data_IF_534984450850
#
_entry.id   IF_534984450850
#
_cell.length_a   1.000
_cell.length_b   1.000
_cell.length_c   1.000
_cell.angle_alpha   90.00
_cell.angle_beta   90.00
_cell.angle_gamma   90.00
#
_symmetry.space_group_name_H-M   'P 1'
#
loop_
_entity.id
_entity.type
_entity.pdbx_description
1 polymer ?
#
# COMPACT_ATOMS: atom_id res chain seq x y z
N UNK A 1 -22.93 -6.20 30.36
CA UNK A 1 -21.49 -6.03 30.34
C UNK A 1 -21.32 -7.23 30.11
N UNK A 2 -20.66 -7.82 29.06
CA UNK A 2 -20.11 -9.19 28.39
C UNK A 2 -18.72 -8.92 28.44
N UNK A 3 -18.03 -9.79 29.35
CA UNK A 3 -16.34 -10.03 29.70
C UNK A 3 -15.89 -10.55 28.76
N UNK A 4 -15.38 -10.02 27.48
CA UNK A 4 -14.84 -10.62 26.43
C UNK A 4 -13.16 -11.04 27.10
N UNK A 5 -12.71 -11.96 27.21
CA UNK A 5 -11.24 -12.96 27.19
C UNK A 5 -10.84 -12.41 26.55
N UNK A 6 -9.25 -11.51 26.51
CA UNK A 6 -8.28 -11.16 25.63
C UNK A 6 -8.06 -12.35 25.03
N UNK A 7 -8.52 -11.71 23.46
CA UNK A 7 -7.80 -13.34 21.97
C UNK A 7 -6.30 -13.94 22.35
N UNK A 8 -5.78 -14.67 23.11
CA UNK A 8 -4.35 -15.23 23.48
C UNK A 8 -4.36 -15.78 22.11
N UNK A 9 -3.80 -15.50 20.80
CA UNK A 9 -3.30 -15.92 19.93
C UNK A 9 -2.21 -16.91 20.38
N UNK A 10 -2.12 -18.14 20.31
CA UNK A 10 -1.05 -19.07 20.32
C UNK A 10 0.69 -18.34 20.08
N UNK A 11 1.28 -18.65 21.62
CA UNK A 11 2.49 -18.09 21.46
C UNK A 11 3.46 -18.58 20.10
N UNK A 12 3.95 -17.91 19.30
CA UNK A 12 5.21 -17.85 17.81
C UNK A 12 6.09 -18.53 18.80
N UNK A 13 6.20 -20.24 18.54
CA UNK A 13 7.61 -20.48 18.33
C UNK A 13 8.94 -19.76 18.49
N UNK A 14 9.57 -20.08 19.09
CA UNK A 14 11.03 -19.50 19.30
C UNK A 14 11.87 -18.98 18.07
N UNK A 15 11.70 -20.10 16.87
CA UNK A 15 11.76 -19.83 15.84
C UNK A 15 10.75 -18.69 14.78
N UNK A 16 9.69 -18.28 14.81
CA UNK A 16 8.85 -17.31 14.28
C UNK A 16 9.26 -16.29 15.16
N UNK A 17 9.43 -16.08 16.53
CA UNK A 17 9.90 -15.04 16.98
C UNK A 17 11.23 -14.00 16.14
N UNK A 18 11.70 -15.51 16.07
CA UNK A 18 13.12 -14.97 15.99
C UNK A 18 13.32 -14.25 14.20
N UNK A 19 12.28 -15.11 13.04
CA UNK A 19 11.90 -14.23 11.61
C UNK A 19 11.57 -13.23 11.59
N UNK A 20 10.10 -13.10 12.30
CA UNK A 20 9.56 -11.56 12.69
C UNK A 20 10.67 -10.62 13.28
N UNK A 21 12.13 -10.93 14.25
CA UNK A 21 12.74 -9.89 14.36
C UNK A 21 13.93 -9.61 13.46
N UNK A 22 14.03 -10.29 12.82
CA UNK A 22 15.07 -10.73 11.74
C UNK A 22 14.81 -9.42 10.81
N UNK A 23 13.29 -10.57 10.16
CA UNK A 23 12.49 -9.44 8.93
C UNK A 23 12.47 -7.55 9.64
N UNK A 24 12.20 -7.43 10.41
CA UNK A 24 11.95 -6.13 11.14
C UNK A 24 13.35 -5.46 10.56
N UNK A 25 14.53 -6.03 11.64
CA UNK A 25 15.59 -5.06 11.35
C UNK A 25 16.35 -4.91 10.22
N UNK A 26 15.96 -5.74 9.33
CA UNK A 26 16.25 -5.82 8.11
C UNK A 26 15.25 -4.54 7.21
N UNK A 27 13.84 -4.02 7.57
CA UNK A 27 13.33 -3.09 7.17
C UNK A 27 13.72 -2.22 7.58
N UNK A 28 14.01 -1.81 9.25
CA UNK A 28 14.87 -0.83 10.01
C UNK A 28 15.94 -0.48 9.14
N UNK A 29 16.88 -1.12 8.81
CA UNK A 29 18.41 -0.99 8.22
C UNK A 29 18.11 -0.14 7.09
N UNK A 30 17.24 -0.80 5.97
CA UNK A 30 16.47 -0.05 4.54
C UNK A 30 16.22 1.11 4.82
N UNK A 31 15.37 1.06 5.74
CA UNK A 31 14.89 2.44 5.87
C UNK A 31 15.84 3.23 6.06
N UNK A 32 16.45 3.18 7.28
CA UNK A 32 17.66 3.85 7.76
C UNK A 32 18.83 4.52 6.30
N UNK A 33 19.69 3.63 6.10
CA UNK A 33 20.20 3.83 4.64
C UNK A 33 19.81 4.48 3.74
N UNK A 34 18.15 4.14 2.93
CA UNK A 34 17.26 4.76 1.85
C UNK A 34 17.28 6.16 2.68
N UNK A 35 16.72 6.84 3.71
CA UNK A 35 16.91 8.11 4.01
C UNK A 35 18.51 8.78 4.36
N UNK A 36 19.25 8.03 4.67
CA UNK A 36 20.74 8.46 4.67
C UNK A 36 21.56 9.10 3.38
N UNK A 37 21.42 7.70 2.14
CA UNK A 37 22.41 8.06 1.22
C UNK A 37 21.41 7.88 0.08
N UNK A 38 20.29 7.70 -0.10
CA UNK A 38 19.08 7.98 -0.77
C UNK A 38 18.89 6.09 -1.44
N UNK A 39 18.05 5.58 -1.76
CA UNK A 39 17.39 4.23 -2.65
C UNK A 39 18.37 3.97 -3.23
N UNK A 40 18.57 4.54 -4.32
CA UNK A 40 19.45 4.30 -5.58
C UNK A 40 20.95 4.12 -5.52
N UNK A 41 21.15 4.72 -4.43
CA UNK A 41 22.78 4.34 -3.82
C UNK A 41 22.55 3.56 -2.84
N UNK A 42 21.35 2.75 -2.25
CA UNK A 42 21.71 1.64 -1.17
C UNK A 42 21.84 0.33 -1.73
N UNK A 43 22.82 -0.56 -1.28
CA UNK A 43 22.64 -1.89 -1.94
C UNK A 43 22.21 -3.13 -0.52
N UNK A 44 22.04 -3.89 -1.01
CA UNK A 44 21.57 -5.19 -0.58
C UNK A 44 22.85 -5.66 0.71
N UNK A 45 23.64 -5.20 0.12
CA UNK A 45 24.86 -5.72 1.35
C UNK A 45 24.79 -4.79 1.94
N UNK A 46 24.64 -4.00 2.14
CA UNK A 46 24.97 -2.91 3.01
C UNK A 46 23.86 -2.66 4.15
N UNK A 47 22.38 -3.10 3.23
CA UNK A 47 21.70 -3.36 4.71
C UNK A 47 21.57 -4.53 5.16
N UNK A 48 21.99 -5.95 4.67
CA UNK A 48 22.38 -6.97 4.96
C UNK A 48 23.38 -6.79 6.27
N UNK A 49 24.64 -6.06 6.16
CA UNK A 49 25.48 -5.83 6.86
C UNK A 49 25.10 -4.55 8.13
N UNK A 50 24.54 -4.05 7.94
CA UNK A 50 23.84 -2.85 9.19
C UNK A 50 22.53 -3.63 9.54
N UNK A 51 22.14 -4.78 9.64
CA UNK A 51 20.81 -5.89 10.22
C UNK A 51 22.19 -6.82 11.01
N UNK A 52 23.43 -6.68 10.95
CA UNK A 52 24.48 -8.05 10.83
C UNK A 52 23.82 -9.35 10.87
N UNK A 53 23.79 -9.47 8.93
CA UNK A 53 23.12 -10.69 8.72
C UNK A 53 24.08 -10.64 7.36
N UNK A 54 23.69 -11.76 6.54
CA UNK A 54 24.91 -12.38 5.27
C UNK A 54 23.81 -11.58 4.34
N UNK A 55 24.09 -11.44 3.10
CA UNK A 55 23.65 -11.10 1.96
C UNK A 55 23.08 -12.37 1.51
N UNK A 56 23.11 -13.82 1.89
CA UNK A 56 22.19 -14.94 1.58
C UNK A 56 21.11 -15.04 2.41
N UNK A 57 21.22 -14.19 3.82
CA UNK A 57 19.87 -14.52 4.72
C UNK A 57 19.03 -13.19 4.46
N UNK A 58 19.57 -12.21 3.70
CA UNK A 58 18.99 -10.93 3.33
C UNK A 58 17.94 -11.70 2.27
N UNK A 59 18.53 -12.56 1.33
CA UNK A 59 17.76 -13.11 0.47
C UNK A 59 16.95 -13.65 0.40
N UNK A 60 16.99 -14.92 1.48
CA UNK A 60 16.04 -15.64 2.53
C UNK A 60 14.80 -14.78 3.07
N UNK A 61 14.38 -13.52 3.38
CA UNK A 61 13.51 -12.67 3.59
C UNK A 61 12.78 -11.72 2.27
N UNK A 62 13.68 -11.27 1.42
CA UNK A 62 13.52 -10.45 0.46
C UNK A 62 14.35 -11.10 -0.73
N UNK A 63 13.57 -10.74 -1.79
CA UNK A 63 14.22 -12.11 -2.75
C UNK A 63 14.65 -10.29 -3.74
N UNK A 64 14.76 -8.82 -3.43
CA UNK A 64 14.87 -7.74 -4.59
C UNK A 64 15.04 -6.71 -3.12
N UNK A 65 15.72 -5.42 -3.52
CA UNK A 65 16.15 -4.71 -2.38
C UNK A 65 14.40 -3.40 -2.29
N UNK A 66 13.47 -3.70 -3.89
CA UNK A 66 12.25 -3.34 -3.87
C UNK A 66 11.49 -3.76 -2.48
N UNK A 67 11.64 -5.06 -2.69
CA UNK A 67 10.53 -6.08 -1.65
C UNK A 67 10.95 -5.61 -0.28
N UNK A 68 12.20 -5.03 -0.02
CA UNK A 68 12.36 -4.83 1.40
C UNK A 68 11.59 -3.61 1.86
N UNK A 69 11.78 -2.44 0.74
CA UNK A 69 11.38 -0.83 0.45
C UNK A 69 9.80 -1.06 1.02
N UNK A 70 8.79 -2.43 0.28
CA UNK A 70 7.52 -2.30 0.16
C UNK A 70 6.91 -2.71 1.54
N UNK A 71 7.79 -3.66 1.88
CA UNK A 71 7.45 -4.37 2.99
C UNK A 71 7.22 -3.01 4.30
N UNK A 72 7.87 -2.09 3.71
CA UNK A 72 7.45 -1.20 5.48
C UNK A 72 6.11 -0.61 5.73
N UNK A 73 5.37 -1.13 5.15
CA UNK A 73 3.98 -0.44 5.16
C UNK A 73 3.00 -2.15 5.87
N UNK A 74 3.86 -2.99 6.11
CA UNK A 74 3.05 -4.57 6.13
C UNK A 74 2.28 -4.52 7.40
N UNK A 75 2.11 -2.95 8.59
CA UNK A 75 1.38 -3.04 9.92
C UNK A 75 -0.02 -2.52 9.15
N UNK A 76 0.83 -1.37 7.95
CA UNK A 76 -0.58 -0.79 7.47
C UNK A 76 -1.69 -1.36 6.70
N UNK A 77 -1.49 -2.38 6.46
CA UNK A 77 -2.14 -3.37 5.70
C UNK A 77 -3.53 -3.59 6.37
N UNK A 78 -2.61 -4.33 7.63
CA UNK A 78 -3.74 -4.58 8.72
C UNK A 78 -5.03 -3.61 9.13
N UNK A 79 -3.98 -2.45 9.26
CA UNK A 79 -4.96 -1.63 9.91
C UNK A 79 -6.34 -0.66 8.79
N UNK A 80 -5.84 -0.59 7.60
CA UNK A 80 -6.53 -0.12 6.63
C UNK A 80 -7.42 -1.48 6.48
N UNK A 81 -6.85 -2.70 6.01
CA UNK A 81 -8.25 -3.94 6.21
C UNK A 81 -9.37 -3.95 7.10
N UNK A 82 -9.44 -3.68 8.40
CA UNK A 82 -10.14 -3.18 10.08
C UNK A 82 -10.97 -2.17 9.48
N UNK A 83 -10.26 -0.92 9.06
CA UNK A 83 -11.25 0.26 8.61
C UNK A 83 -12.32 0.06 7.06
N UNK A 84 -11.38 -1.02 6.59
CA UNK A 84 -12.28 -1.25 5.21
C UNK A 84 -13.49 -2.15 5.67
N UNK A 85 -13.36 -2.77 6.17
CA UNK A 85 -14.26 -3.63 7.30
C UNK A 85 -15.36 -2.94 8.12
N UNK A 86 -15.09 -2.02 8.26
CA UNK A 86 -15.87 -1.30 9.38
C UNK A 86 -16.75 -0.45 8.31
N UNK A 87 -16.43 0.10 6.86
CA UNK A 87 -17.09 1.01 5.78
C UNK A 87 -18.98 0.15 5.62
N UNK A 88 -19.88 1.29 5.91
CA UNK A 88 -20.92 0.95 5.10
C UNK A 88 -20.79 0.33 4.39
N UNK A 89 -21.92 -1.00 3.46
CA UNK A 89 -21.68 -1.63 2.44
C UNK A 89 -23.04 -1.33 0.92
N UNK A 90 -23.09 -0.12 1.79
CA UNK A 90 -23.99 0.66 0.22
C UNK A 90 -23.39 2.08 -0.38
N UNK A 91 -21.85 1.99 -0.01
CA UNK A 91 -20.94 2.89 -0.70
C UNK A 91 -20.52 2.29 -1.59
N UNK A 92 -19.87 2.95 -2.63
CA UNK A 92 -18.77 2.66 -3.43
C UNK A 92 -17.36 1.87 -2.78
N UNK A 93 -16.67 0.95 -3.27
CA UNK A 93 -15.31 0.57 -3.18
C UNK A 93 -14.18 1.26 -2.81
N UNK A 94 -14.56 2.76 -3.61
CA UNK A 94 -13.20 3.98 -3.77
C UNK A 94 -13.66 4.64 -2.89
N UNK A 95 -14.87 4.74 -2.30
CA UNK A 95 -15.44 5.57 -1.71
C UNK A 95 -15.14 4.78 -0.22
N UNK A 96 -15.28 3.44 0.09
CA UNK A 96 -14.67 3.20 1.43
C UNK A 96 -13.10 2.95 1.38
N UNK A 97 -12.55 2.89 0.48
CA UNK A 97 -11.31 2.87 0.31
C UNK A 97 -10.67 4.25 0.77
N UNK A 98 -11.28 5.38 0.33
CA UNK A 98 -10.96 6.75 0.74
C UNK A 98 -11.21 7.12 2.26
N UNK A 99 -12.80 6.75 2.47
CA UNK A 99 -12.88 6.89 4.44
C UNK A 99 -11.67 5.66 5.10
N UNK A 100 -11.22 4.60 4.42
CA UNK A 100 -10.69 3.67 5.38
C UNK A 100 -9.18 4.57 5.16
N UNK A 101 -8.49 5.15 4.08
CA UNK A 101 -7.42 5.75 4.13
C UNK A 101 -7.71 7.20 5.33
N UNK A 102 -8.62 8.16 4.79
CA UNK A 102 -8.79 9.11 5.87
C UNK A 102 -8.97 8.70 7.65
N UNK A 103 -9.37 8.00 7.76
CA UNK A 103 -9.49 7.34 8.88
C UNK A 103 -8.27 6.85 9.80
N UNK A 104 -7.51 5.89 8.93
CA UNK A 104 -6.15 5.30 8.96
C UNK A 104 -5.14 6.59 9.48
N UNK A 105 -5.59 7.64 8.41
CA UNK A 105 -4.20 8.68 8.33
C UNK A 105 -4.83 10.06 9.36
N UNK A 106 -5.52 10.20 9.71
CA UNK A 106 -6.58 11.63 9.91
C UNK A 106 -5.98 12.16 11.20
N UNK A 107 -6.38 13.33 10.50
CA UNK A 107 -6.08 14.85 11.16
C UNK A 107 -5.60 14.78 12.71
N UNK A 108 -6.70 14.44 13.48
CA UNK A 108 -6.62 13.72 14.67
C UNK A 108 -6.02 12.47 15.22
N UNK A 109 -5.26 11.87 14.36
CA UNK A 109 -4.31 10.71 15.13
C UNK A 109 -2.96 11.27 14.87
N UNK A 110 -2.28 11.11 16.41
CA UNK A 110 -1.12 11.74 16.48
C UNK A 110 0.09 11.31 15.58
N UNK A 111 0.84 12.06 14.88
CA UNK A 111 1.84 12.44 14.16
C UNK A 111 3.19 10.87 14.62
N UNK A 112 2.78 10.93 15.80
CA UNK A 112 3.42 9.74 16.43
C UNK A 112 2.92 8.50 16.22
N UNK A 113 1.86 8.15 15.54
CA UNK A 113 1.48 6.76 15.23
C UNK A 113 2.72 5.91 14.45
N UNK A 114 3.18 4.77 15.05
CA UNK A 114 3.92 3.90 14.27
C UNK A 114 3.69 3.60 12.68
N UNK A 115 2.44 3.50 12.51
CA UNK A 115 1.76 3.57 11.02
C UNK A 115 2.49 4.67 10.52
N UNK A 116 1.72 5.69 10.78
CA UNK A 116 2.18 7.00 9.63
C UNK A 116 3.62 7.41 9.88
N UNK A 117 3.95 7.15 10.89
CA UNK A 117 5.65 7.31 10.88
C UNK A 117 6.78 6.18 9.20
N UNK A 118 6.15 5.50 9.31
CA UNK A 118 6.67 4.25 8.32
C UNK A 118 6.25 4.56 7.01
N UNK A 119 4.66 4.93 6.84
CA UNK A 119 4.52 5.43 5.41
C UNK A 119 5.33 6.72 5.26
N UNK A 120 5.10 7.59 6.19
CA UNK A 120 5.88 8.86 5.78
C UNK A 120 7.45 8.45 5.37
N UNK A 121 8.16 7.66 5.79
CA UNK A 121 9.89 7.11 5.39
C UNK A 121 9.59 6.61 4.30
N UNK A 122 8.75 5.91 3.79
CA UNK A 122 8.37 4.91 2.66
C UNK A 122 8.14 6.30 1.28
N UNK A 123 7.68 6.99 1.95
CA UNK A 123 6.94 8.13 0.53
C UNK A 123 7.86 9.11 0.20
N UNK A 124 8.63 9.18 1.36
CA UNK A 124 9.83 10.13 1.19
C UNK A 124 11.01 9.17 0.70
N UNK A 125 11.02 8.16 0.94
CA UNK A 125 11.80 7.23 -0.27
C UNK A 125 11.61 7.27 -1.64
N UNK A 126 10.39 7.29 -1.66
CA UNK A 126 9.49 7.06 -3.23
C UNK A 126 10.18 8.68 -4.17
N UNK A 127 9.70 9.58 -3.04
CA UNK A 127 9.89 10.80 -3.36
C UNK A 127 11.03 11.15 -3.98
N UNK A 128 12.33 10.27 -3.40
CA UNK A 128 13.47 11.07 -3.41
C UNK A 128 14.42 10.13 -4.62
N UNK A 129 13.71 9.35 -5.33
CA UNK A 129 14.33 7.71 -5.83
C UNK A 129 13.78 8.00 -7.40
N UNK A 130 14.50 7.94 -8.14
CA UNK A 130 14.35 8.36 -9.61
C UNK A 130 13.67 7.02 -10.29
N UNK A 131 14.28 5.90 -9.54
CA UNK A 131 13.93 4.34 -10.19
C UNK A 131 12.56 3.90 -9.29
N UNK A 132 11.85 4.60 -8.15
CA UNK A 132 10.72 4.09 -7.30
C UNK A 132 9.68 5.53 -7.80
N UNK A 133 9.85 6.58 -8.77
CA UNK A 133 8.84 7.19 -8.72
C UNK A 133 7.66 6.61 -9.72
N UNK A 134 8.24 5.51 -10.57
CA UNK A 134 7.35 5.24 -11.48
C UNK A 134 6.29 4.68 -10.88
N UNK A 135 5.31 4.54 -10.96
CA UNK A 135 4.09 3.68 -10.17
C UNK A 135 3.45 2.28 -10.93
N UNK A 136 4.48 1.83 -11.36
CA UNK A 136 4.90 0.47 -12.03
C UNK A 136 5.69 -0.06 -10.80
N UNK A 137 6.20 0.62 -9.93
CA UNK A 137 6.96 -0.29 -8.99
C UNK A 137 5.91 -0.38 -7.79
N UNK A 138 4.84 0.56 -7.33
CA UNK A 138 3.53 0.43 -6.47
C UNK A 138 2.51 -0.83 -7.04
N UNK A 139 2.48 -1.14 -8.17
CA UNK A 139 2.03 -2.13 -8.82
C UNK A 139 2.45 -3.61 -8.97
N UNK A 140 3.89 -3.78 -8.83
CA UNK A 140 4.52 -4.83 -8.90
C UNK A 140 3.77 -5.64 -7.56
N UNK A 141 3.14 -5.46 -6.77
CA UNK A 141 3.10 -6.26 -5.30
C UNK A 141 2.08 -7.08 -5.63
N UNK A 142 2.05 -8.08 -5.52
CA UNK A 142 1.12 -9.56 -5.21
C UNK A 142 -0.04 -9.30 -4.26
N UNK A 143 -1.25 -9.29 -5.44
CA UNK A 143 -2.70 -8.63 -4.43
C UNK A 143 -3.29 -9.66 -3.31
N UNK A 144 -2.83 -10.61 -3.86
CA UNK A 144 -3.50 -11.77 -2.75
C UNK A 144 -2.72 -11.93 -1.66
N UNK A 145 -2.07 -11.46 -1.68
CA UNK A 145 -1.06 -11.34 -0.07
C UNK A 145 -1.48 -9.81 0.88
N UNK A 146 -1.92 -8.97 0.36
CA UNK A 146 -2.31 -7.99 1.12
C UNK A 146 -3.72 -8.16 1.70
N UNK A 147 -3.97 -8.21 2.97
CA UNK A 147 -4.94 -8.40 3.63
C UNK A 147 -6.16 -7.21 3.45
N UNK A 148 -6.08 -5.97 3.10
CA UNK A 148 -6.78 -5.22 2.89
C UNK A 148 -7.46 -5.69 1.52
N UNK A 149 -7.05 -6.15 0.37
CA UNK A 149 -7.88 -6.63 -0.77
C UNK A 149 -8.06 -8.19 -0.51
N UNK A 150 -8.32 -8.82 0.50
CA UNK A 150 -8.80 -10.05 0.88
C UNK A 150 -10.24 -9.90 1.52
N UNK A 151 -10.08 -8.39 2.17
CA UNK A 151 -11.41 -7.67 2.78
C UNK A 151 -11.88 -7.51 1.54
N UNK A 152 -11.41 -6.74 0.60
CA UNK A 152 -12.10 -6.00 -0.33
C UNK A 152 -12.99 -6.50 -1.42
N UNK A 153 -12.12 -7.89 -1.64
CA UNK A 153 -12.73 -9.38 -2.14
C UNK A 153 -14.47 -9.73 -1.54
N UNK A 154 -14.28 -9.86 -0.15
CA UNK A 154 -15.46 -10.16 0.92
C UNK A 154 -16.10 -8.75 0.50
N UNK A 155 -15.85 -7.98 0.11
CA UNK A 155 -17.07 -6.46 0.61
C UNK A 155 -18.01 -6.81 -0.88
N UNK A 156 -17.07 -7.02 -2.15
CA UNK A 156 -17.47 -7.03 -3.58
C UNK A 156 -18.43 -8.42 -3.50
N UNK A 157 -18.05 -9.43 -2.50
CA UNK A 157 -19.12 -10.89 -2.67
C UNK A 157 -18.46 -11.44 -3.41
N UNK A 158 -16.44 -11.41 -3.97
CA UNK A 158 -15.85 -11.94 -4.85
C UNK A 158 -14.47 -12.72 -4.42
N UNK A 159 -13.63 -13.68 -4.60
CA UNK A 159 -12.53 -13.96 -4.39
C UNK A 159 -11.35 -12.76 -4.58
N UNK A 160 -10.63 -13.00 -3.45
CA UNK A 160 -9.20 -12.11 -3.48
C UNK A 160 -8.57 -11.96 -4.75
N UNK A 161 -8.77 -13.18 -5.55
CA UNK A 161 -7.97 -13.01 -6.47
C UNK A 161 -8.87 -12.57 -8.29
N UNK A 162 -9.65 -12.28 -8.05
CA UNK A 162 -11.10 -11.57 -8.76
C UNK A 162 -9.89 -10.36 -9.66
N UNK A 163 -10.32 -10.26 -10.75
CA UNK A 163 -9.97 -9.07 -11.90
C UNK A 163 -10.10 -7.91 -11.42
N UNK A 164 -11.39 -8.02 -10.79
CA UNK A 164 -12.42 -6.52 -10.21
C UNK A 164 -11.61 -6.19 -9.04
N UNK A 165 -10.73 -6.94 -8.22
CA UNK A 165 -10.89 -6.64 -6.87
C UNK A 165 -9.41 -5.80 -7.35
N UNK A 166 -8.31 -6.73 -8.13
CA UNK A 166 -7.22 -6.31 -8.55
C UNK A 166 -7.29 -5.07 -9.24
N UNK A 167 -8.24 -4.31 -10.69
CA UNK A 167 -8.69 -3.43 -10.65
C UNK A 167 -9.43 -2.27 -9.70
N UNK A 168 -9.47 -2.39 -9.01
CA UNK A 168 -10.09 -1.33 -7.83
C UNK A 168 -8.32 -0.68 -7.08
N UNK A 169 -8.30 -2.08 -6.89
CA UNK A 169 -6.50 -1.88 -5.60
C UNK A 169 -5.85 -0.82 -6.90
N UNK A 170 -5.28 -1.72 -8.17
CA UNK A 170 -4.40 -0.94 -9.20
C UNK A 170 -4.98 0.81 -9.11
N UNK A 171 -6.20 1.02 -9.51
CA UNK A 171 -6.94 2.38 -9.90
C UNK A 171 -6.59 3.11 -8.55
N UNK A 172 -6.53 2.62 -7.57
CA UNK A 172 -6.55 2.90 -6.24
C UNK A 172 -5.29 3.40 -6.15
N UNK A 173 -4.16 2.33 -5.92
CA UNK A 173 -2.77 2.73 -5.85
C UNK A 173 -2.08 3.76 -6.69
N UNK A 174 -2.87 3.83 -8.10
CA UNK A 174 -1.99 5.18 -9.14
C UNK A 174 -2.92 6.78 -8.20
N UNK A 175 -4.25 6.33 -7.92
CA UNK A 175 -4.65 7.53 -7.02
C UNK A 175 -4.21 8.54 -6.01
N UNK A 176 -3.47 7.10 -5.08
CA UNK A 176 -2.94 7.21 -4.05
C UNK A 176 -1.21 7.69 -4.36
N UNK A 177 -0.87 7.36 -5.39
CA UNK A 177 0.73 7.59 -5.75
C UNK A 177 0.42 9.21 -5.94
N UNK A 178 -0.22 9.59 -6.79
CA UNK A 178 -0.59 10.85 -7.35
C UNK A 178 -0.72 11.84 -6.09
N UNK A 179 -1.36 11.30 -4.79
CA UNK A 179 -1.50 12.61 -3.94
C UNK A 179 -0.82 12.35 -2.83
N UNK A 180 0.41 11.90 -3.28
CA UNK A 180 1.43 11.86 -2.25
C UNK A 180 3.00 12.41 -3.18
N UNK A 181 2.78 12.38 -4.11
CA UNK A 181 3.77 12.73 -5.36
C UNK A 181 4.54 14.17 -4.75
N UNK A 182 5.76 14.27 -4.49
CA UNK A 182 6.30 15.20 -4.54
C UNK A 182 6.20 15.69 -2.78
N UNK A 183 5.86 15.16 -1.73
CA UNK A 183 5.47 15.56 -0.60
C UNK A 183 6.89 15.26 -0.01
N UNK A 184 7.29 16.80 1.33
CA UNK A 184 8.27 16.19 1.91
C UNK A 184 9.78 16.82 0.97
N UNK A 185 9.87 16.90 -0.31
CA UNK A 185 10.77 17.36 -1.09
C UNK A 185 11.30 19.03 -0.91
N UNK A 186 12.33 19.27 -1.15
CA UNK A 186 12.47 20.94 -0.16
C UNK A 186 11.50 21.72 -1.35
N UNK A 187 11.18 23.00 -0.74
CA UNK A 187 10.08 23.64 -1.68
C UNK A 187 8.58 23.14 -1.92
N UNK A 188 8.64 21.56 -1.81
CA UNK A 188 6.87 21.56 -2.12
C UNK A 188 6.34 21.20 -0.86
N UNK A 189 4.87 21.12 -0.52
CA UNK A 189 4.19 21.15 1.05
C UNK A 189 4.57 19.99 1.63
N UNK A 190 5.11 19.93 2.74
CA UNK A 190 5.13 18.99 3.90
C UNK A 190 4.52 17.96 4.06
N UNK A 191 5.30 16.78 4.55
CA UNK A 191 4.84 15.04 4.54
C UNK A 191 3.73 15.41 6.03
N UNK A 192 2.67 15.79 6.26
CA UNK A 192 2.25 15.68 7.30
C UNK A 192 0.67 15.23 7.08
N UNK A 193 -0.05 14.25 8.09
CA UNK A 193 -0.92 13.35 8.23
C UNK A 193 -2.13 14.53 6.80
N UNK A 194 -2.67 15.68 7.61
CA UNK A 194 -3.46 16.77 7.14
C UNK A 194 -3.42 17.22 5.95
N UNK A 195 -2.22 17.46 5.36
CA UNK A 195 -1.53 17.54 3.91
C UNK A 195 -1.84 16.56 3.11
N UNK A 196 -1.60 15.38 3.39
CA UNK A 196 -1.64 14.07 2.32
C UNK A 196 -3.07 13.59 2.89
N UNK A 197 -4.11 13.80 3.85
CA UNK A 197 -5.56 13.43 3.63
C UNK A 197 -6.25 14.46 2.55
N UNK A 198 -5.92 15.85 2.98
CA UNK A 198 -6.34 17.09 1.83
C UNK A 198 -6.01 16.63 0.17
N UNK A 199 -5.14 16.24 0.33
CA UNK A 199 -4.55 15.50 -1.17
C UNK A 199 -5.18 14.39 -1.72
N UNK A 200 -5.85 13.75 -0.83
CA UNK A 200 -5.91 12.22 -1.22
C UNK A 200 -7.38 12.84 -1.79
N UNK A 201 -8.12 13.20 -0.88
CA UNK A 201 -9.80 13.60 -1.10
C UNK A 201 -9.94 14.62 -2.03
N UNK A 202 -8.87 15.33 -2.58
CA UNK A 202 -8.60 16.11 -3.18
C UNK A 202 -8.29 15.51 -4.94
N UNK A 203 -7.51 14.37 -5.08
CA UNK A 203 -7.75 13.15 -5.86
C UNK A 203 -8.45 12.43 -6.13
N UNK A 204 -9.38 11.78 -5.08
CA UNK A 204 -10.26 11.23 -5.55
C UNK A 204 -11.53 11.99 -6.10
N UNK A 205 -11.81 12.98 -5.78
CA UNK A 205 -12.71 14.11 -6.50
C UNK A 205 -12.37 14.42 -7.55
N UNK A 206 -11.23 14.76 -8.02
CA UNK A 206 -10.54 14.37 -9.68
C UNK A 206 -10.88 13.09 -10.29
N UNK A 207 -10.59 12.08 -10.00
CA UNK A 207 -11.25 10.37 -10.24
C UNK A 207 -12.02 10.30 -10.31
N UNK A 208 -12.92 10.50 -9.40
CA UNK A 208 -14.72 10.87 -9.81
C UNK A 208 -15.50 11.76 -10.52
N UNK A 209 -14.70 12.79 -11.05
CA UNK A 209 -15.62 13.37 -12.01
C UNK A 209 -14.51 13.31 -13.40
N UNK A 210 -13.73 12.64 -13.84
CA UNK A 210 -13.22 11.81 -14.85
C UNK A 210 -13.67 10.38 -14.71
N UNK A 211 -13.83 10.04 -13.90
CA UNK A 211 -13.96 8.56 -14.47
C UNK A 211 -15.66 7.75 -14.13
N UNK A 212 -16.53 9.37 -13.93
CA UNK A 212 -17.84 8.71 -13.71
C UNK A 212 -18.32 8.91 -15.28
N UNK A 213 -18.91 7.55 -15.46
CA UNK A 213 -19.58 7.76 -16.80
C UNK A 213 -20.33 8.82 -17.13
N UNK A 214 -20.30 9.39 -18.23
CA UNK A 214 -21.10 10.53 -18.37
C UNK A 214 -22.61 9.84 -18.82
N UNK A 215 -23.53 10.65 -17.78
CA UNK A 215 -25.09 9.52 -17.72
C UNK A 215 -25.36 9.99 -19.27
N UNK A 216 -25.64 9.10 -20.23
CA UNK A 216 -25.97 9.57 -21.28
C UNK A 216 -25.29 9.05 -22.56
N UNK A 217 -24.34 8.00 -22.46
CA UNK A 217 -23.14 7.08 -23.36
C UNK A 217 -23.90 6.05 -23.67
N UNK A 218 -24.07 6.05 -24.92
CA UNK A 218 -24.46 4.68 -25.45
C UNK A 218 -23.90 3.52 -25.00
N UNK A 219 -24.59 2.64 -24.63
CA UNK A 219 -23.76 1.06 -24.43
C UNK A 219 -22.59 0.90 -25.40
N UNK A 220 -21.32 1.13 -25.46
CA UNK A 220 -20.72 0.36 -26.71
C UNK A 220 -20.98 -1.27 -27.04
N UNK A 221 -22.03 -1.17 -27.65
CA UNK A 221 -22.09 -2.69 -28.70
C UNK A 221 -20.95 -2.76 -29.23
N UNK A 222 -19.64 -4.05 -28.65
CA UNK A 222 -18.76 -3.93 -29.50
C UNK A 222 -19.37 -4.92 -30.69
N UNK A 223 -20.11 -5.12 -31.22
CA UNK A 223 -19.71 -6.32 -32.53
C UNK A 223 -18.69 -7.20 -32.26
N UNK A 224 -18.46 -8.32 -32.05
CA UNK A 224 -17.85 -9.32 -31.92
C UNK A 224 -17.04 -9.82 -33.12
N UNK A 225 -15.62 -9.90 -32.82
CA UNK A 225 -14.73 -9.57 -34.07
C UNK A 225 -15.57 -10.71 -34.71
N UNK A 226 -15.72 -10.57 -36.38
CA UNK A 226 -15.98 -12.15 -37.48
C UNK A 226 -15.02 -13.15 -37.23
N UNK A 227 -15.97 -14.52 -37.33
CA UNK A 227 -15.03 -15.46 -36.88
C UNK A 227 -14.22 -15.33 -38.34
N UNK A 228 -12.81 -15.83 -38.29
CA UNK A 228 -12.38 -15.92 -39.66
C UNK A 228 -12.62 -17.31 -40.08
N UNK A 229 -13.71 -17.49 -40.78
CA UNK A 229 -14.26 -18.56 -41.57
C UNK A 229 -13.08 -18.89 -43.21
N UNK A 230 -12.55 -19.86 -42.88
CA UNK A 230 -12.01 -20.37 -43.91
C UNK A 230 -10.70 -19.43 -44.87
N UNK A 231 -9.34 -20.20 -44.68
CA UNK A 231 -8.67 -20.92 -45.42
C UNK A 231 -8.07 -22.07 -45.43
#
# INVERSE_FOLDING_TARGET
>A
MADFPPSQAPPFGLRERKKRRTRATLIEAAAELCLKQGYDNTTVDQIAAAADVSPRTFSRYFPTKESVVTAMTGDMDEYLAAAIAAQPTDITEYEALLRSHLEVFGPEKDYHTPGFKRMAVLIQIINNAESLRSSAFLLQRPVEVRTAFVVMGRRMGVAATDPAVRMVGDAWTVLFANAFAGLGLPGNEPLEPRVLCDRLQAQYELFRRTWTPMAGGETFEGEPPASAQNR
#
